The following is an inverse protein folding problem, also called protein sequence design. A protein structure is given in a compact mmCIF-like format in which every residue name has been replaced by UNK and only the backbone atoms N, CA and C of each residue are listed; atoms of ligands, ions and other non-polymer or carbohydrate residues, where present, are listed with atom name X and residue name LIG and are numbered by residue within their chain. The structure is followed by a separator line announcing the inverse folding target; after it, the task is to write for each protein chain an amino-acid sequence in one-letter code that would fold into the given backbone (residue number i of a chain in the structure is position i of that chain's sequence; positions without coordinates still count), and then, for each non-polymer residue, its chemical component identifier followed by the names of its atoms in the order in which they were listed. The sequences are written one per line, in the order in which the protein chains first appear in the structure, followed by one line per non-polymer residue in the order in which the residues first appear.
data_IF_955393079991
#
_entry.id   IF_955393079991
#
_cell.length_a   1.000
_cell.length_b   1.000
_cell.length_c   1.000
_cell.angle_alpha   90.00
_cell.angle_beta   90.00
_cell.angle_gamma   90.00
#
_symmetry.space_group_name_H-M   'P 1'
#
loop_
_entity.id
_entity.type
_entity.pdbx_description
1 polymer ?
#
# COMPACT_ATOMS: atom_id res chain seq x y z
N UNK A 1 49.48 -1.43 -3.71
CA UNK A 1 48.77 -2.73 -2.33
C UNK A 1 47.66 -2.93 -3.36
N UNK A 2 47.00 -4.53 -3.64
CA UNK A 2 45.46 -4.28 -4.12
C UNK A 2 44.70 -5.07 -2.85
N UNK A 3 43.79 -4.30 -3.03
CA UNK A 3 42.78 -5.16 -1.49
C UNK A 3 42.57 -6.10 -2.10
N UNK A 4 41.57 -6.94 -0.81
CA UNK A 4 41.11 -8.82 -1.95
C UNK A 4 39.35 -7.95 -2.29
N UNK A 5 39.25 -8.54 -3.33
CA UNK A 5 37.70 -8.36 -3.72
C UNK A 5 37.24 -9.15 -2.64
N UNK A 6 36.03 -9.01 -1.40
CA UNK A 6 35.59 -10.27 -1.05
C UNK A 6 34.70 -11.04 -1.67
N UNK A 7 34.82 -11.95 -1.67
CA UNK A 7 34.22 -13.16 -1.98
C UNK A 7 32.79 -13.65 -2.02
N UNK A 8 32.46 -12.98 -3.01
CA UNK A 8 30.47 -13.61 -3.21
C UNK A 8 30.25 -14.65 -3.21
N UNK A 9 29.63 -15.20 -2.15
CA UNK A 9 29.27 -16.82 -2.00
C UNK A 9 27.34 -17.21 -2.58
N UNK A 10 27.65 -17.09 -3.88
CA UNK A 10 26.71 -17.20 -4.66
C UNK A 10 25.58 -18.41 -4.22
N UNK A 11 25.98 -19.51 -3.82
CA UNK A 11 25.51 -20.61 -3.36
C UNK A 11 24.65 -20.27 -1.89
N UNK A 12 25.35 -18.84 -0.70
CA UNK A 12 24.70 -19.14 0.27
C UNK A 12 23.28 -17.69 0.45
N UNK A 13 23.45 -16.82 -0.71
CA UNK A 13 22.42 -16.18 -1.75
C UNK A 13 21.25 -16.71 -2.12
N UNK A 14 21.87 -17.87 -3.16
CA UNK A 14 20.30 -18.61 -3.71
C UNK A 14 19.67 -18.93 -2.51
N UNK A 15 20.28 -19.73 -1.43
CA UNK A 15 19.71 -20.77 -0.87
C UNK A 15 18.46 -19.78 0.40
N UNK A 16 19.17 -18.52 0.34
CA UNK A 16 18.55 -17.40 1.28
C UNK A 16 17.33 -17.04 0.71
N UNK A 17 17.51 -16.95 -0.75
CA UNK A 17 16.20 -16.32 -1.72
C UNK A 17 15.29 -17.44 -1.99
N UNK A 18 15.38 -18.88 -1.95
CA UNK A 18 14.05 -19.30 -2.48
C UNK A 18 13.18 -19.29 -1.27
N UNK A 19 13.76 -19.32 0.22
CA UNK A 19 12.16 -19.68 1.60
C UNK A 19 11.58 -18.10 0.50
N UNK A 20 12.45 -16.97 0.98
CA UNK A 20 11.71 -15.23 0.29
C UNK A 20 10.91 -15.63 -0.73
N UNK A 21 11.17 -15.71 -2.02
CA UNK A 21 10.20 -16.26 -3.29
C UNK A 21 9.41 -17.10 -2.69
N UNK A 22 9.46 -18.12 -2.21
CA UNK A 22 8.24 -18.91 -1.57
C UNK A 22 7.14 -17.86 -1.23
N UNK A 23 7.76 -17.38 -0.12
CA UNK A 23 6.46 -16.51 1.08
C UNK A 23 6.14 -15.49 0.42
N UNK A 24 7.20 -14.30 -0.70
CA UNK A 24 6.13 -13.24 -1.73
C UNK A 24 5.33 -14.15 -2.34
N UNK A 25 5.19 -15.43 -2.79
CA UNK A 25 4.53 -15.50 -3.92
C UNK A 25 3.10 -15.93 -3.28
N UNK A 26 3.59 -16.70 -2.01
CA UNK A 26 1.99 -17.31 -0.62
C UNK A 26 1.65 -15.61 -0.37
N UNK A 27 2.49 -14.97 0.08
CA UNK A 27 1.39 -13.27 0.39
C UNK A 27 0.90 -12.91 -0.74
N UNK A 28 1.50 -12.79 -2.08
CA UNK A 28 0.81 -12.24 -3.40
C UNK A 28 -0.23 -13.37 -3.45
N UNK A 29 -0.87 -14.30 -2.93
CA UNK A 29 -1.64 -15.18 -3.73
C UNK A 29 -3.31 -14.84 -2.48
N UNK A 30 -2.92 -14.00 -1.31
CA UNK A 30 -3.15 -13.73 -0.65
C UNK A 30 -3.88 -12.45 -0.37
N UNK A 31 -3.47 -11.43 -1.34
CA UNK A 31 -4.00 -10.23 -2.12
C UNK A 31 -5.64 -10.24 -2.06
N UNK A 32 -6.37 -9.33 -1.78
CA UNK A 32 -7.44 -9.41 -2.51
C UNK A 32 -6.71 -7.59 -3.95
N UNK A 33 -7.08 -8.34 -4.97
CA UNK A 33 -6.91 -7.61 -5.75
C UNK A 33 -7.90 -6.28 -6.20
N UNK A 34 -8.97 -6.24 -5.77
CA UNK A 34 -9.83 -5.79 -6.41
C UNK A 34 -9.36 -3.83 -5.37
N UNK A 35 -9.01 -2.83 -5.74
CA UNK A 35 -8.65 -2.21 -5.37
C UNK A 35 -10.40 -1.80 -4.47
N UNK A 36 -10.46 -1.40 -2.56
CA UNK A 36 -11.26 -0.66 -1.96
C UNK A 36 -11.47 0.92 -2.22
N UNK A 37 -12.85 0.69 -2.66
CA UNK A 37 -13.13 2.34 -3.07
C UNK A 37 -14.34 2.73 -2.67
N UNK A 38 -14.22 4.17 -1.84
CA UNK A 38 -15.12 4.60 -1.30
C UNK A 38 -15.84 5.78 -2.52
N UNK A 39 -16.97 6.50 -2.06
CA UNK A 39 -17.35 7.96 -2.86
C UNK A 39 -17.19 9.03 -1.90
N UNK A 40 -16.42 10.19 -2.12
CA UNK A 40 -16.61 11.40 -2.07
C UNK A 40 -18.59 11.79 -2.50
N UNK A 41 -19.33 12.05 -1.53
CA UNK A 41 -20.60 12.76 -1.38
C UNK A 41 -20.45 13.90 -1.40
N UNK A 42 -19.69 15.07 -0.57
CA UNK A 42 -19.49 16.22 -0.38
C UNK A 42 -18.32 16.63 -0.07
N UNK A 43 -17.58 17.89 -0.78
CA UNK A 43 -16.58 18.13 -0.39
C UNK A 43 -16.56 20.12 0.48
N UNK A 44 -16.43 20.39 1.85
CA UNK A 44 -16.36 21.60 2.10
C UNK A 44 -15.05 22.19 2.53
N UNK A 45 -14.76 23.02 2.06
CA UNK A 45 -13.09 23.33 2.79
C UNK A 45 -12.26 22.45 2.65
N UNK A 46 -11.38 21.67 4.13
CA UNK A 46 -10.86 20.86 4.16
C UNK A 46 -11.54 19.66 4.35
N UNK A 47 -12.68 19.88 4.57
CA UNK A 47 -13.64 18.63 5.21
C UNK A 47 -14.46 17.80 4.03
N UNK A 48 -13.64 16.72 3.38
CA UNK A 48 -14.54 15.63 2.79
C UNK A 48 -15.43 14.66 3.64
N UNK A 49 -16.68 14.28 2.94
CA UNK A 49 -17.62 13.82 3.69
C UNK A 49 -17.51 12.32 2.25
N UNK A 50 -17.26 11.39 2.82
CA UNK A 50 -17.44 10.14 1.87
C UNK A 50 -17.77 8.95 2.56
N UNK A 51 -18.49 8.45 1.43
CA UNK A 51 -18.96 6.83 1.86
C UNK A 51 -18.12 5.55 1.67
N UNK A 52 -17.15 5.10 2.52
CA UNK A 52 -16.30 4.22 2.96
C UNK A 52 -16.84 2.48 3.06
N UNK A 53 -16.11 1.63 3.04
CA UNK A 53 -16.32 0.15 3.24
C UNK A 53 -15.39 -0.11 4.59
N UNK A 54 -16.15 -0.13 5.21
CA UNK A 54 -15.23 -0.56 6.75
C UNK A 54 -14.22 -0.08 7.21
N UNK A 55 -14.30 1.30 7.29
CA UNK A 55 -13.37 2.56 7.78
C UNK A 55 -13.34 2.55 8.71
N UNK A 56 -12.25 2.84 9.52
CA UNK A 56 -12.21 3.39 11.06
C UNK A 56 -12.00 5.00 11.16
N UNK A 57 -12.00 5.89 12.20
CA UNK A 57 -11.03 6.76 12.79
C UNK A 57 -10.05 6.96 12.73
N UNK A 58 -9.16 7.58 12.55
CA UNK A 58 -7.60 7.78 12.15
C UNK A 58 -7.03 6.69 11.18
N UNK A 59 -7.91 6.14 10.02
CA UNK A 59 -7.72 5.29 8.77
C UNK A 59 -6.96 6.47 7.76
N UNK A 60 -5.82 6.54 6.97
CA UNK A 60 -5.34 6.66 6.13
C UNK A 60 -5.98 6.29 5.14
N UNK A 61 -6.76 7.04 4.13
CA UNK A 61 -7.58 7.43 2.62
C UNK A 61 -7.01 8.19 1.82
N UNK A 62 -7.09 7.73 0.04
CA UNK A 62 -6.51 8.44 -0.95
C UNK A 62 -7.55 8.81 -0.93
N UNK A 63 -7.45 10.68 -1.43
CA UNK A 63 -8.63 11.36 -2.47
C UNK A 63 -7.88 11.06 -3.76
N UNK A 64 -8.52 10.13 -4.53
CA UNK A 64 -8.24 10.45 -6.06
C UNK A 64 -9.27 10.95 -7.16
N UNK A 65 -8.44 12.07 -8.05
CA UNK A 65 -8.87 12.11 -9.26
C UNK A 65 -8.64 11.53 -10.37
N UNK A 66 -9.19 10.30 -11.31
CA UNK A 66 -8.99 10.07 -11.96
C UNK A 66 -9.28 10.27 -13.27
N UNK A 67 -9.37 11.42 -13.26
CA UNK A 67 -9.47 12.20 -14.78
C UNK A 67 -7.98 12.96 -14.85
N UNK A 68 -7.93 13.36 -13.73
CA UNK A 68 -6.27 14.45 -13.73
C UNK A 68 -5.43 13.11 -12.90
N UNK A 69 -5.04 12.48 -12.59
CA UNK A 69 -4.28 11.35 -11.72
C UNK A 69 -3.92 12.28 -10.61
N UNK A 70 -4.89 13.63 -9.76
CA UNK A 70 -4.40 14.13 -8.54
C UNK A 70 -4.48 12.64 -7.91
N UNK A 71 -3.70 12.39 -6.29
CA UNK A 71 -3.50 11.93 -5.33
C UNK A 71 -3.29 12.48 -4.09
N UNK A 72 -4.18 12.32 -3.19
CA UNK A 72 -4.21 13.43 -1.77
C UNK A 72 -4.19 12.50 -0.93
N UNK A 73 -3.36 12.20 0.52
CA UNK A 73 -3.41 11.36 1.30
C UNK A 73 -4.58 12.14 2.52
N UNK A 74 -5.44 11.62 3.15
CA UNK A 74 -6.67 11.81 3.85
C UNK A 74 -6.60 11.28 4.93
N UNK A 75 -7.21 11.86 6.07
CA UNK A 75 -7.42 10.68 6.97
C UNK A 75 -8.75 11.21 7.54
N UNK A 76 -9.50 9.90 7.86
CA UNK A 76 -10.99 9.52 8.53
C UNK A 76 -10.92 9.90 10.24
N UNK A 77 -11.17 11.11 10.19
CA UNK A 77 -11.56 12.15 11.18
C UNK A 77 -12.98 12.01 12.19
N UNK A 78 -13.80 11.28 11.15
CA UNK A 78 -14.94 11.25 11.84
C UNK A 78 -15.91 10.19 10.98
N UNK A 79 -16.91 9.44 11.61
CA UNK A 79 -17.88 8.94 10.82
C UNK A 79 -19.48 9.21 11.74
N UNK A 80 -20.34 9.36 10.75
CA UNK A 80 -21.96 9.55 9.81
C UNK A 80 -22.15 8.58 9.68
N UNK A 81 -23.62 8.16 10.98
CA UNK A 81 -24.24 6.86 10.47
C UNK A 81 -25.88 7.55 10.32
#
# INVERSE_FOLDING_TARGET
MRKPVPEHNADADTRALVPAISSLRAAAKRIDTRAVRGRITRAIGTLVHAVLPDTRIGELCLLEDPRTGLSLEAEVIGLSG
#
